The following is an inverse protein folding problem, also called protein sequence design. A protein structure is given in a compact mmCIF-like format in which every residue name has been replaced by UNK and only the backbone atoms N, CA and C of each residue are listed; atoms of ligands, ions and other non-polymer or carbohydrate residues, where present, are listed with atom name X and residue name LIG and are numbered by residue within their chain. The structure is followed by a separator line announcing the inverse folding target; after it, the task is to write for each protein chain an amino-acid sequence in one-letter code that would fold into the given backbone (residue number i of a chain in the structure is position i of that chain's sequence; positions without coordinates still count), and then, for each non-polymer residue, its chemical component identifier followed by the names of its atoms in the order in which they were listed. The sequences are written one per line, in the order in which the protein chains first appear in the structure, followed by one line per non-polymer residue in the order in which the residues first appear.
data_IF_387127306193
#
_entry.id   IF_387127306193
#
_cell.length_a   1.000
_cell.length_b   1.000
_cell.length_c   1.000
_cell.angle_alpha   90.00
_cell.angle_beta   90.00
_cell.angle_gamma   90.00
#
_symmetry.space_group_name_H-M   'P 1'
#
loop_
_entity.id
_entity.type
_entity.pdbx_description
1 polymer ?
#
# COMPACT_ATOMS: atom_id res chain seq x y z
N UNK A 1 -8.42 -25.39 -19.65
CA UNK A 1 -8.48 -23.84 -20.24
C UNK A 1 -9.89 -22.98 -19.75
N UNK A 2 -10.91 -23.50 -19.31
CA UNK A 2 -12.13 -22.37 -19.35
C UNK A 2 -11.99 -22.23 -17.93
N UNK A 3 -11.48 -23.27 -16.80
CA UNK A 3 -11.69 -23.17 -15.55
C UNK A 3 -10.11 -22.73 -15.41
N UNK A 4 -9.20 -22.46 -15.64
CA UNK A 4 -8.05 -22.07 -15.46
C UNK A 4 -7.66 -20.38 -15.95
N UNK A 5 -8.89 -20.32 -17.26
CA UNK A 5 -8.90 -18.77 -17.64
C UNK A 5 -10.06 -18.06 -16.18
N UNK A 6 -11.12 -18.78 -15.88
CA UNK A 6 -11.96 -18.02 -14.90
C UNK A 6 -11.06 -18.17 -13.25
N UNK A 7 -10.35 -19.22 -12.97
CA UNK A 7 -9.03 -18.85 -11.67
C UNK A 7 -8.13 -17.93 -11.65
N UNK A 8 -7.56 -17.41 -13.50
CA UNK A 8 -6.60 -16.14 -13.06
C UNK A 8 -7.23 -15.23 -13.42
N UNK A 9 -8.36 -15.10 -13.58
CA UNK A 9 -9.92 -13.61 -14.00
C UNK A 9 -9.43 -13.52 -12.41
N UNK A 10 -10.10 -14.41 -11.75
CA UNK A 10 -10.55 -14.29 -10.32
C UNK A 10 -9.08 -14.02 -9.19
N UNK A 11 -7.97 -13.96 -9.74
CA UNK A 11 -6.30 -13.68 -9.11
C UNK A 11 -6.12 -12.62 -9.66
N UNK A 12 -6.44 -12.01 -10.84
CA UNK A 12 -5.88 -10.70 -11.15
C UNK A 12 -6.86 -9.72 -10.64
N UNK A 13 -8.58 -10.59 -10.37
CA UNK A 13 -9.59 -9.21 -9.43
C UNK A 13 -8.75 -9.33 -8.39
N UNK A 14 -8.62 -10.11 -7.41
CA UNK A 14 -8.31 -10.31 -6.07
C UNK A 14 -6.90 -9.40 -5.94
N UNK A 15 -6.35 -9.71 -6.74
CA UNK A 15 -4.86 -8.94 -6.99
C UNK A 15 -5.10 -6.89 -7.08
N UNK A 16 -5.60 -7.41 -7.93
CA UNK A 16 -6.22 -5.46 -8.09
C UNK A 16 -6.85 -5.00 -6.87
N UNK A 17 -7.85 -5.55 -5.94
CA UNK A 17 -9.05 -5.20 -5.30
C UNK A 17 -8.19 -5.21 -3.98
N UNK A 18 -7.05 -6.25 -3.72
CA UNK A 18 -6.00 -6.16 -2.57
C UNK A 18 -4.98 -4.65 -2.57
N UNK A 19 -4.50 -4.39 -3.44
CA UNK A 19 -3.50 -3.45 -3.49
C UNK A 19 -4.51 -2.30 -3.62
N UNK A 20 -5.85 -2.35 -4.56
CA UNK A 20 -6.28 -0.91 -4.40
C UNK A 20 -6.62 -0.62 -2.83
N UNK A 21 -7.50 -1.25 -2.20
CA UNK A 21 -7.68 -1.09 -0.69
C UNK A 21 -6.47 -0.76 0.22
N UNK A 22 -5.33 -1.14 -0.59
CA UNK A 22 -4.12 -0.58 0.43
C UNK A 22 -4.20 0.89 0.04
N UNK A 23 -3.77 1.07 -1.49
CA UNK A 23 -3.86 2.45 -1.87
C UNK A 23 -4.76 3.23 -1.12
N UNK A 24 -6.03 3.03 -1.04
CA UNK A 24 -6.86 3.87 -0.19
C UNK A 24 -6.73 3.79 1.06
N UNK A 25 -6.41 2.80 1.76
CA UNK A 25 -5.72 3.02 3.18
C UNK A 25 -4.55 4.66 2.99
N UNK A 26 -3.54 4.26 2.56
CA UNK A 26 -2.38 5.60 2.14
C UNK A 26 -2.49 6.87 2.06
N UNK A 27 -3.75 7.07 0.82
CA UNK A 27 -4.38 7.97 0.29
C UNK A 27 -5.26 8.61 1.47
N UNK A 28 -6.64 7.70 2.17
CA UNK A 28 -6.87 7.94 3.70
C UNK A 28 -5.71 8.65 4.43
N UNK A 29 -4.33 7.92 4.77
CA UNK A 29 -3.61 8.65 5.82
C UNK A 29 -3.14 10.06 4.75
N UNK A 30 -2.69 10.03 3.85
CA UNK A 30 -1.96 11.05 3.01
C UNK A 30 -3.04 12.59 3.33
N UNK A 31 -4.73 12.17 3.05
CA UNK A 31 -5.47 13.44 2.98
C UNK A 31 -5.66 13.20 4.65
N UNK A 32 -6.42 12.67 5.24
CA UNK A 32 -6.45 13.26 7.07
C UNK A 32 -5.59 13.33 7.29
N UNK A 33 -4.40 12.50 7.80
CA UNK A 33 -3.54 12.85 8.81
C UNK A 33 -2.37 13.68 8.26
N UNK A 34 -1.88 13.63 6.99
CA UNK A 34 -0.54 14.93 7.02
C UNK A 34 -0.83 16.29 6.71
N UNK A 35 -2.52 16.37 6.26
CA UNK A 35 -2.96 18.10 6.61
C UNK A 35 -3.17 18.84 8.09
N UNK A 36 -3.65 17.65 8.58
CA UNK A 36 -3.90 17.60 10.30
C UNK A 36 -2.34 18.24 11.23
N UNK A 37 -1.34 17.23 10.27
CA UNK A 37 -0.03 17.65 11.06
C UNK A 37 0.67 19.02 10.35
N UNK A 38 0.08 19.73 9.64
CA UNK A 38 0.66 20.97 8.65
C UNK A 38 -0.19 22.14 8.92
N UNK A 39 -1.23 21.99 9.37
CA UNK A 39 -2.23 23.35 9.74
C UNK A 39 -3.51 23.15 11.08
N UNK A 40 -2.63 23.30 12.16
CA UNK A 40 -3.28 23.96 13.58
C UNK A 40 -1.82 23.25 14.54
N UNK A 41 -2.32 22.99 15.90
CA UNK A 41 -1.77 22.85 17.23
C UNK A 41 -0.93 21.30 17.17
N UNK A 42 0.63 20.89 16.71
CA UNK A 42 0.88 19.48 16.16
C UNK A 42 0.85 18.48 17.13
N UNK A 43 0.70 19.04 18.74
CA UNK A 43 0.61 18.22 19.82
C UNK A 43 -0.94 17.70 19.83
N UNK A 44 -1.68 18.38 19.95
CA UNK A 44 -3.27 18.00 19.78
C UNK A 44 -3.63 17.16 18.69
N UNK A 45 -3.07 17.11 17.61
CA UNK A 45 -3.40 16.42 16.47
C UNK A 45 -2.51 15.34 16.75
N UNK A 46 -1.28 15.67 17.36
CA UNK A 46 -0.42 13.79 17.73
C UNK A 46 -1.46 13.13 18.55
N UNK A 47 -2.19 13.57 19.10
CA UNK A 47 -2.28 12.79 20.49
C UNK A 47 -3.98 12.43 19.65
N UNK A 48 -4.99 13.00 19.24
CA UNK A 48 -5.94 12.81 18.48
C UNK A 48 -5.64 11.52 17.45
N UNK A 49 -4.49 11.89 16.75
CA UNK A 49 -3.74 10.54 16.26
C UNK A 49 -3.46 9.41 16.35
N UNK A 50 -2.92 9.45 17.59
CA UNK A 50 -2.74 8.25 18.60
C UNK A 50 -4.37 7.66 19.44
N UNK A 51 -4.80 8.20 20.03
CA UNK A 51 -6.53 7.73 20.06
C UNK A 51 -6.93 6.96 19.12
N UNK A 52 -7.11 7.81 17.40
CA UNK A 52 -7.60 7.13 16.39
C UNK A 52 -6.89 5.57 15.72
N UNK A 53 -5.09 5.23 16.16
CA UNK A 53 -4.74 4.35 15.67
C UNK A 53 -5.15 2.86 16.66
N UNK A 54 -5.19 3.83 17.76
CA UNK A 54 -5.57 2.41 18.88
C UNK A 54 -7.07 1.94 19.15
N UNK A 55 -7.42 3.25 18.53
CA UNK A 55 -8.59 2.14 18.39
C UNK A 55 -8.96 1.42 16.85
N UNK A 56 -8.35 1.93 16.00
CA UNK A 56 -8.71 1.30 14.65
C UNK A 56 -7.56 -0.08 14.18
N UNK A 57 -6.85 0.05 14.94
CA UNK A 57 -5.37 -0.75 14.78
C UNK A 57 -5.23 -1.26 13.01
N UNK A 58 -5.05 -0.50 12.37
CA UNK A 58 -4.65 -0.48 11.01
C UNK A 58 -3.79 -1.84 10.49
N UNK A 59 -2.67 -2.44 11.49
CA UNK A 59 -1.93 -3.41 11.38
C UNK A 59 -3.28 -4.88 11.03
N UNK A 60 -3.96 -4.74 11.44
CA UNK A 60 -5.15 -6.10 11.31
C UNK A 60 -5.86 -5.85 9.93
N UNK A 61 -6.00 -4.72 9.50
CA UNK A 61 -7.02 -5.14 7.74
C UNK A 61 -5.48 -4.93 6.78
N UNK A 62 -4.17 -3.99 7.48
CA UNK A 62 -3.34 -4.23 6.07
C UNK A 62 -2.58 -5.57 6.24
N UNK A 63 -2.21 -6.40 7.56
CA UNK A 63 -1.28 -7.41 6.78
C UNK A 63 -2.29 -8.73 6.58
N UNK A 64 -3.56 -9.15 6.81
CA UNK A 64 -3.98 -9.95 6.09
C UNK A 64 -3.70 -9.89 4.23
N UNK A 65 -4.29 -8.67 3.87
CA UNK A 65 -4.82 -7.85 2.79
C UNK A 65 -3.31 -8.02 1.67
N UNK A 66 -2.14 -7.55 2.55
CA UNK A 66 -0.67 -7.85 2.30
C UNK A 66 -0.23 -9.39 1.53
N UNK A 67 -0.25 -10.33 2.51
CA UNK A 67 -0.54 -11.04 1.99
C UNK A 67 -1.32 -11.98 0.91
N UNK A 68 -2.63 -11.85 1.01
CA UNK A 68 -3.78 -11.95 -0.15
C UNK A 68 -3.33 -11.24 -1.43
N UNK A 69 -2.74 -9.98 -1.67
CA UNK A 69 -2.02 -9.27 -2.49
C UNK A 69 -0.54 -10.04 -3.19
N UNK A 70 0.02 -10.21 -2.87
CA UNK A 70 1.40 -11.02 -2.96
C UNK A 70 1.19 -12.73 -3.27
N UNK A 71 0.35 -13.26 -2.36
CA UNK A 71 -0.59 -14.24 -2.63
C UNK A 71 -0.66 -14.87 -4.02
N UNK A 72 -1.72 -13.72 -4.88
CA UNK A 72 -2.63 -13.73 -6.01
C UNK A 72 -1.55 -13.39 -7.08
N UNK A 73 -0.29 -12.80 -7.15
CA UNK A 73 0.95 -12.57 -7.67
C UNK A 73 1.49 -13.24 -8.40
N UNK A 74 2.09 -13.98 -6.80
CA UNK A 74 2.76 -15.32 -7.14
C UNK A 74 2.06 -16.48 -8.03
N UNK A 75 0.63 -16.31 -7.89
CA UNK A 75 0.43 -17.37 -8.35
C UNK A 75 -0.05 -17.00 -9.77
N UNK A 76 -0.10 -15.85 -10.40
CA UNK A 76 -0.38 -15.19 -11.77
C UNK A 76 1.18 -15.25 -12.37
N UNK A 77 2.24 -15.44 -11.55
CA UNK A 77 3.62 -15.49 -11.79
C UNK A 77 3.86 -16.94 -11.93
N UNK A 78 2.99 -17.79 -11.27
CA UNK A 78 3.38 -19.85 -11.45
C UNK A 78 3.24 -19.94 -12.87
N UNK A 79 3.75 -21.56 -12.65
CA UNK A 79 3.79 -22.05 -14.45
C UNK A 79 2.80 -22.14 -14.36
N UNK A 80 1.25 -22.31 -13.56
CA UNK A 80 0.49 -22.71 -14.10
C UNK A 80 -0.68 -21.55 -14.62
N UNK A 81 -0.37 -20.37 -15.03
CA UNK A 81 -0.99 -19.51 -15.37
C UNK A 81 -1.19 -19.28 -17.03
N UNK A 82 -2.13 -18.85 -17.42
CA UNK A 82 -2.48 -18.77 -18.94
C UNK A 82 -1.97 -17.53 -19.36
N UNK A 83 -1.54 -16.54 -18.47
CA UNK A 83 -0.78 -14.89 -18.83
C UNK A 83 0.20 -15.29 -19.90
N UNK A 84 0.04 -14.63 -21.19
CA UNK A 84 1.42 -14.49 -21.70
C UNK A 84 2.68 -13.35 -20.86
N UNK A 85 3.67 -13.73 -22.10
CA UNK A 85 4.74 -13.31 -21.50
C UNK A 85 5.18 -11.87 -21.01
N UNK A 86 4.02 -10.84 -21.97
CA UNK A 86 4.13 -9.68 -21.50
C UNK A 86 2.95 -9.81 -20.31
N UNK A 87 2.06 -10.02 -20.44
CA UNK A 87 1.15 -10.23 -19.30
C UNK A 87 1.65 -10.51 -17.77
N UNK A 88 2.78 -11.24 -17.89
CA UNK A 88 3.51 -11.75 -16.53
C UNK A 88 4.99 -10.90 -16.46
N UNK A 89 4.96 -10.01 -17.62
CA UNK A 89 5.95 -8.43 -17.34
C UNK A 89 5.16 -7.53 -16.76
N UNK A 90 3.66 -6.89 -16.87
CA UNK A 90 3.17 -6.23 -16.00
C UNK A 90 2.83 -6.66 -14.32
N UNK A 91 2.12 -8.17 -14.67
CA UNK A 91 1.99 -8.34 -13.26
C UNK A 91 3.31 -8.76 -12.07
N UNK A 92 4.32 -8.62 -12.71
CA UNK A 92 5.82 -8.97 -11.74
C UNK A 92 6.41 -7.20 -11.54
N UNK A 93 6.03 -6.18 -12.23
CA UNK A 93 6.03 -4.93 -12.56
C UNK A 93 5.41 -4.38 -11.28
N UNK A 94 4.17 -4.89 -11.36
CA UNK A 94 2.82 -4.54 -10.17
C UNK A 94 3.63 -5.04 -8.69
N UNK A 95 3.97 -6.61 -8.81
CA UNK A 95 4.54 -7.09 -7.37
C UNK A 95 6.16 -6.62 -7.21
N UNK A 96 6.89 -5.66 -8.39
CA UNK A 96 7.95 -5.31 -7.17
C UNK A 96 7.51 -3.97 -7.00
N UNK A 97 6.64 -2.79 -7.35
CA UNK A 97 6.31 -1.94 -7.00
C UNK A 97 5.53 -1.91 -5.65
N UNK A 98 5.11 -3.01 -5.45
CA UNK A 98 3.90 -3.21 -4.06
C UNK A 98 4.83 -3.61 -3.23
N UNK A 99 6.06 -4.23 -4.06
CA UNK A 99 7.15 -4.65 -2.76
C UNK A 99 7.77 -3.56 -1.84
N UNK A 100 8.34 -2.51 -2.97
CA UNK A 100 9.24 -1.48 -2.73
C UNK A 100 7.87 -1.17 -2.07
N UNK A 101 7.01 -0.71 -1.82
CA UNK A 101 5.50 0.15 -0.91
C UNK A 101 5.25 -0.38 0.49
N UNK A 102 5.80 -2.17 0.41
CA UNK A 102 5.47 -2.86 1.63
C UNK A 102 7.05 -2.46 2.33
N UNK A 103 8.01 -2.69 1.77
CA UNK A 103 9.59 -2.45 2.66
C UNK A 103 9.42 -0.69 3.03
N UNK A 104 8.67 0.33 2.28
CA UNK A 104 8.68 1.11 3.14
C UNK A 104 7.66 1.82 4.20
N UNK A 105 7.06 0.74 4.49
CA UNK A 105 5.40 0.72 4.79
C UNK A 105 6.31 0.41 6.01
N UNK A 106 6.92 -0.65 5.85
CA UNK A 106 7.70 -1.39 7.62
C UNK A 106 8.85 -0.17 7.61
N UNK A 107 9.51 0.41 6.85
CA UNK A 107 10.48 1.28 6.97
C UNK A 107 9.50 2.94 7.92
N UNK A 108 8.48 2.90 7.54
CA UNK A 108 7.91 4.26 8.01
C UNK A 108 7.29 3.99 9.84
N UNK A 109 6.81 2.60 9.43
CA UNK A 109 5.97 1.67 10.81
C UNK A 109 7.29 2.24 11.68
N UNK A 110 8.43 1.36 11.89
CA UNK A 110 9.69 1.51 12.48
C UNK A 110 10.44 2.27 13.01
N UNK A 111 10.73 3.38 12.32
CA UNK A 111 12.04 4.58 12.15
C UNK A 111 10.97 6.06 12.66
N UNK A 112 9.43 5.78 12.07
CA UNK A 112 9.22 7.29 12.14
C UNK A 112 7.40 6.98 12.83
N UNK A 113 6.81 6.31 12.83
CA UNK A 113 5.51 5.87 13.94
C UNK A 113 5.39 5.55 14.90
N UNK A 114 6.65 4.26 15.22
CA UNK A 114 6.77 4.15 16.53
C UNK A 114 7.81 5.29 17.30
N UNK A 115 8.72 5.99 16.71
CA UNK A 115 9.67 6.96 18.13
C UNK A 115 8.91 8.35 17.12
N UNK A 116 8.02 8.51 16.74
CA UNK A 116 7.29 9.97 16.98
C UNK A 116 6.06 9.97 17.54
N UNK A 117 5.35 9.08 17.09
CA UNK A 117 3.53 8.70 17.73
C UNK A 117 3.61 8.14 18.20
N UNK A 118 4.32 6.71 18.67
CA UNK A 118 3.65 5.93 19.65
C UNK A 118 4.17 6.13 20.78
N UNK A 119 5.42 6.36 20.94
CA UNK A 119 6.73 6.34 22.01
C UNK A 119 7.01 8.35 22.33
N UNK A 120 6.31 9.12 21.75
CA UNK A 120 6.84 10.47 21.52
C UNK A 120 8.44 10.43 22.25
N UNK A 121 9.58 9.96 21.39
CA UNK A 121 10.68 9.95 22.32
C UNK A 121 11.44 11.30 21.42
N UNK A 122 10.55 11.94 20.14
CA UNK A 122 11.45 13.04 19.58
C UNK A 122 10.87 14.40 19.40
N UNK A 123 10.94 15.11 19.91
CA UNK A 123 10.57 16.57 19.73
C UNK A 123 11.67 17.60 19.44
N UNK A 124 10.97 18.91 18.66
CA UNK A 124 11.65 19.79 17.79
C UNK A 124 11.89 19.55 16.65
N UNK A 125 13.37 19.84 15.95
CA UNK A 125 13.88 20.04 14.64
C UNK A 125 13.57 18.49 14.41
N UNK A 126 13.80 17.27 15.31
CA UNK A 126 14.09 15.99 14.78
C UNK A 126 12.64 15.55 14.39
N UNK A 127 11.54 15.53 15.34
CA UNK A 127 9.84 15.33 15.07
C UNK A 127 9.51 16.02 13.78
N UNK A 128 10.12 17.39 13.58
CA UNK A 128 9.42 18.16 12.36
C UNK A 128 10.08 17.38 11.30
N UNK A 129 11.74 17.15 10.87
CA UNK A 129 12.06 16.31 10.29
C UNK A 129 12.23 15.01 9.80
N UNK A 130 11.45 14.50 10.71
CA UNK A 130 10.82 13.16 10.73
C UNK A 130 9.47 12.82 9.98
N UNK A 131 8.58 13.84 10.73
CA UNK A 131 7.04 14.14 9.71
C UNK A 131 7.17 14.34 8.57
N UNK A 132 8.07 15.70 8.01
CA UNK A 132 8.39 15.96 6.65
C UNK A 132 8.32 14.68 5.76
N UNK A 133 9.43 13.78 6.23
CA UNK A 133 10.06 12.35 5.69
C UNK A 133 9.06 11.60 5.71
N UNK A 134 8.32 11.64 6.28
CA UNK A 134 6.84 10.81 6.52
C UNK A 134 6.09 10.94 5.43
N UNK A 135 5.67 12.46 5.55
CA UNK A 135 4.94 12.88 4.06
C UNK A 135 5.52 12.54 2.62
N UNK A 136 6.80 12.52 2.63
CA UNK A 136 7.35 12.48 1.68
C UNK A 136 7.05 11.02 0.80
N UNK A 137 7.67 10.03 1.78
CA UNK A 137 7.56 8.78 1.83
C UNK A 137 5.93 8.01 1.45
N UNK A 138 4.91 8.92 1.89
CA UNK A 138 3.39 8.49 1.70
C UNK A 138 3.19 8.72 0.50
N UNK A 139 3.61 9.72 -0.41
CA UNK A 139 2.99 9.91 -1.32
C UNK A 139 3.99 8.93 -2.55
N UNK A 140 5.11 8.39 -2.00
CA UNK A 140 5.46 7.24 -2.73
C UNK A 140 4.76 5.77 -2.43
N UNK A 141 4.42 5.63 -1.49
CA UNK A 141 3.35 4.58 -0.93
C UNK A 141 1.76 4.71 -1.95
N UNK A 142 1.65 5.86 -2.22
CA UNK A 142 0.45 5.93 -3.30
C UNK A 142 0.61 5.93 -4.93
N UNK A 143 1.84 6.45 -5.07
CA UNK A 143 2.20 6.63 -6.73
C UNK A 143 2.39 5.32 -7.15
N UNK A 144 3.58 4.64 -6.38
CA UNK A 144 4.00 3.43 -6.80
C UNK A 144 3.17 2.11 -6.88
N UNK A 145 2.47 2.26 -6.17
CA UNK A 145 1.15 1.10 -6.08
C UNK A 145 0.12 1.68 -7.11
N UNK A 146 -0.42 3.03 -7.43
CA UNK A 146 -0.98 3.25 -8.11
C UNK A 146 -0.77 2.89 -9.68
N UNK A 147 0.55 2.95 -9.66
CA UNK A 147 1.17 2.41 -11.38
C UNK A 147 1.21 1.09 -11.15
N UNK A 148 1.25 0.28 -10.34
CA UNK A 148 1.62 -1.02 -10.38
C UNK A 148 -0.41 -1.73 -10.57
N UNK A 149 -1.47 -1.10 -10.26
CA UNK A 149 -2.73 -1.03 -10.34
C UNK A 149 -3.09 -0.76 -11.87
N UNK A 150 -2.44 0.32 -12.56
CA UNK A 150 -2.36 0.71 -13.76
C UNK A 150 -2.09 -0.27 -14.16
N UNK A 151 -1.11 -1.04 -14.52
CA UNK A 151 -0.59 -2.22 -14.89
C UNK A 151 -1.42 -3.66 -15.12
N UNK A 152 -2.01 -3.55 -14.05
CA UNK A 152 -3.13 -4.85 -13.46
C UNK A 152 -4.51 -4.78 -14.29
N UNK A 153 -4.91 -3.35 -14.16
CA UNK A 153 -5.91 -2.37 -14.65
C UNK A 153 -5.92 -3.05 -16.36
N UNK A 154 -4.76 -2.43 -17.15
CA UNK A 154 -4.04 -3.22 -18.57
C UNK A 154 -5.15 -4.48 -19.28
N UNK A 155 -4.66 -5.40 -18.12
CA UNK A 155 -5.43 -6.97 -17.94
C UNK A 155 -6.59 -7.38 -18.45
N UNK A 156 -7.24 -6.62 -17.84
CA UNK A 156 -9.11 -6.54 -17.63
C UNK A 156 -9.35 -5.97 -19.08
N UNK A 157 -8.36 -4.66 -19.70
CA UNK A 157 -9.33 -4.72 -21.09
C UNK A 157 -8.64 -5.21 -22.32
N UNK A 158 -7.68 -6.25 -22.18
CA UNK A 158 -7.64 -6.78 -23.30
C UNK A 158 -8.38 -8.62 -23.38
N UNK A 159 -9.40 -8.53 -22.81
CA UNK A 159 -10.03 -9.55 -23.08
C UNK A 159 -11.04 -9.32 -23.94
N UNK A 160 -10.99 -8.52 -24.67
CA UNK A 160 -12.29 -8.05 -25.53
C UNK A 160 -11.87 -8.52 -27.27
N UNK A 161 -10.29 -9.01 -27.50
CA UNK A 161 -10.00 -9.34 -28.67
C UNK A 161 -10.04 -10.56 -29.13
#
# INVERSE_FOLDING_TARGET
MERELKRDTLLLLIAFASVSALVFGELLEQIVFVPNWLIGNVDQNMEHFRQFKHTTDPGMFYFPLTIVAIASHLKLLGKGSLLSDDQKKSVRLSLILFSIVFAVTIYVIVFINIPVIDNGTLSGEAQKSKIQLWAILNMFRIILPAFGLYELGRLFVLKKS
#
